data_IF_162379555636
#
_entry.id   IF_162379555636
#
_cell.length_a   1.000
_cell.length_b   1.000
_cell.length_c   1.000
_cell.angle_alpha   90.00
_cell.angle_beta   90.00
_cell.angle_gamma   90.00
#
_symmetry.space_group_name_H-M   'P 1'
#
loop_
_entity.id
_entity.type
_entity.pdbx_description
1 polymer ?
#
# COMPACT_ATOMS: atom_id res chain seq x y z
N UNK A 1 4.61 -19.32 -7.29
CA UNK A 1 5.61 -20.62 -7.81
C UNK A 1 7.28 -20.68 -7.42
N UNK A 2 7.94 -19.45 -7.93
CA UNK A 2 9.11 -19.62 -7.23
C UNK A 2 9.29 -19.65 -5.99
N UNK A 3 8.57 -18.76 -5.67
CA UNK A 3 9.17 -18.08 -4.02
C UNK A 3 8.30 -19.32 -3.08
N UNK A 4 7.53 -20.12 -3.54
CA UNK A 4 7.14 -21.53 -2.70
C UNK A 4 7.89 -22.63 -3.07
N UNK A 5 8.39 -22.92 -4.46
CA UNK A 5 9.14 -24.06 -4.51
C UNK A 5 10.91 -23.63 -3.81
N UNK A 6 11.45 -22.30 -3.96
CA UNK A 6 12.74 -22.05 -2.70
C UNK A 6 12.46 -22.41 -1.44
N UNK A 7 11.53 -22.33 -1.10
CA UNK A 7 11.29 -21.97 0.33
C UNK A 7 11.17 -23.67 0.70
N UNK A 8 10.16 -24.56 -0.09
CA UNK A 8 10.36 -25.60 0.33
C UNK A 8 11.85 -26.49 0.02
N UNK A 9 12.56 -26.37 -0.90
CA UNK A 9 14.06 -26.24 -1.10
C UNK A 9 14.72 -25.97 -0.02
N UNK A 10 14.36 -25.32 0.46
CA UNK A 10 15.54 -24.80 1.47
C UNK A 10 15.16 -25.64 2.77
N UNK A 11 13.94 -26.00 2.99
CA UNK A 11 13.36 -26.70 4.21
C UNK A 11 13.92 -28.06 4.20
N UNK A 12 13.77 -28.94 2.61
CA UNK A 12 14.80 -29.70 2.48
C UNK A 12 15.97 -29.94 3.16
N UNK A 13 16.72 -28.75 2.47
CA UNK A 13 18.24 -28.63 3.03
C UNK A 13 18.24 -28.64 4.07
N UNK A 14 17.37 -28.16 4.90
CA UNK A 14 18.06 -27.75 6.07
C UNK A 14 17.74 -29.54 6.88
N UNK A 15 16.77 -29.92 6.59
CA UNK A 15 16.35 -31.48 6.92
C UNK A 15 17.37 -32.18 6.83
N UNK A 16 18.33 -31.93 5.43
CA UNK A 16 19.13 -32.94 5.17
C UNK A 16 20.77 -32.76 6.08
N UNK A 17 21.12 -31.72 6.41
CA UNK A 17 21.88 -30.43 6.93
C UNK A 17 21.75 -31.38 8.60
N UNK A 18 20.39 -31.63 9.18
CA UNK A 18 20.15 -31.86 10.33
C UNK A 18 20.78 -33.37 10.36
N UNK A 19 20.72 -34.22 9.23
CA UNK A 19 20.80 -35.75 9.46
C UNK A 19 21.90 -36.05 9.08
N UNK A 20 23.07 -35.12 8.41
CA UNK A 20 24.59 -34.82 7.83
C UNK A 20 24.89 -34.90 8.88
N UNK A 21 24.64 -33.35 9.93
CA UNK A 21 25.33 -33.78 11.20
C UNK A 21 25.01 -34.76 12.28
N UNK A 22 23.67 -35.36 12.55
CA UNK A 22 23.61 -36.19 13.63
C UNK A 22 24.05 -37.64 13.15
N UNK A 23 24.42 -37.97 11.94
CA UNK A 23 24.81 -39.14 11.33
C UNK A 23 23.68 -40.07 11.15
N UNK A 24 22.09 -39.76 11.85
CA UNK A 24 21.27 -40.56 11.99
C UNK A 24 20.38 -40.75 10.62
N UNK A 25 20.76 -41.45 9.93
CA UNK A 25 19.77 -41.53 8.18
C UNK A 25 18.89 -42.87 8.35
N UNK A 26 18.47 -43.41 9.63
CA UNK A 26 17.78 -44.58 9.51
C UNK A 26 18.39 -45.81 8.62
N UNK A 27 17.76 -45.57 7.37
CA UNK A 27 18.70 -46.56 6.09
C UNK A 27 18.99 -46.13 4.91
N UNK A 28 19.35 -47.25 3.64
CA UNK A 28 19.88 -46.88 2.87
C UNK A 28 18.69 -45.31 1.70
N UNK A 29 17.95 -45.50 1.47
CA UNK A 29 16.82 -45.12 0.87
C UNK A 29 16.53 -43.67 1.68
N UNK A 30 16.54 -43.60 3.07
CA UNK A 30 16.69 -41.96 3.62
C UNK A 30 17.92 -41.58 3.81
N UNK A 31 18.95 -42.32 3.49
CA UNK A 31 20.65 -41.93 3.10
C UNK A 31 20.07 -41.10 1.82
N UNK A 32 20.03 -42.06 1.09
CA UNK A 32 20.35 -41.43 -0.68
C UNK A 32 19.02 -40.05 -0.51
N UNK A 33 17.68 -40.91 -0.26
CA UNK A 33 16.86 -38.95 -0.20
C UNK A 33 17.30 -37.85 0.93
N UNK A 34 17.82 -38.35 1.61
CA UNK A 34 18.36 -37.33 2.84
C UNK A 34 17.11 -36.52 3.81
N UNK A 35 15.58 -37.39 3.75
CA UNK A 35 14.99 -37.53 4.47
C UNK A 35 14.40 -38.19 4.70
N UNK A 36 13.66 -38.54 5.77
CA UNK A 36 13.10 -39.55 6.60
C UNK A 36 11.80 -39.48 6.60
N UNK A 37 10.90 -40.87 6.37
CA UNK A 37 9.54 -40.76 5.79
C UNK A 37 8.92 -40.36 6.87
N UNK A 38 8.93 -40.31 8.02
CA UNK A 38 8.05 -39.11 9.11
C UNK A 38 8.53 -37.92 8.59
N UNK A 39 9.38 -37.26 8.18
CA UNK A 39 9.62 -35.72 7.57
C UNK A 39 8.18 -35.02 6.85
N UNK A 40 8.54 -34.03 7.63
CA UNK A 40 7.38 -33.16 6.32
C UNK A 40 7.65 -31.54 6.26
N UNK A 41 6.97 -31.04 6.02
CA UNK A 41 7.88 -29.86 5.37
C UNK A 41 6.32 -28.87 5.55
N UNK A 42 6.81 -27.87 6.02
CA UNK A 42 6.05 -26.75 6.65
C UNK A 42 5.25 -25.92 5.45
N UNK A 43 3.55 -26.23 5.64
CA UNK A 43 3.27 -25.29 4.62
C UNK A 43 3.21 -24.18 4.18
N UNK A 44 3.35 -23.37 2.86
CA UNK A 44 4.15 -21.90 2.33
C UNK A 44 2.97 -21.57 1.82
N UNK A 45 2.01 -20.82 2.25
CA UNK A 45 0.95 -19.82 1.34
C UNK A 45 1.62 -18.55 0.94
N UNK A 46 1.74 -18.32 -0.56
CA UNK A 46 2.03 -16.88 -0.93
C UNK A 46 0.99 -16.45 -1.20
N UNK A 47 0.79 -15.03 -1.21
CA UNK A 47 -0.21 -13.99 -1.27
C UNK A 47 0.00 -12.64 -2.13
N UNK A 48 -0.49 -12.18 -3.17
CA UNK A 48 -0.23 -11.14 -3.99
C UNK A 48 -1.14 -9.66 -3.27
N UNK A 49 -0.35 -9.15 -3.20
CA UNK A 49 -0.85 -7.79 -2.28
C UNK A 49 -1.26 -6.89 -3.37
N UNK A 50 -2.21 -6.59 -3.68
CA UNK A 50 -2.44 -5.54 -4.92
C UNK A 50 -3.17 -4.89 -4.70
N UNK A 51 -2.48 -3.20 -4.80
CA UNK A 51 -2.45 -1.99 -4.52
C UNK A 51 -3.22 -1.11 -5.89
N UNK A 52 -3.26 -1.96 -6.71
CA UNK A 52 -4.07 -1.09 -7.98
C UNK A 52 -5.49 -0.53 -8.41
N UNK A 53 -5.50 0.90 -8.82
CA UNK A 53 -6.79 1.70 -9.12
C UNK A 53 -7.60 1.05 -9.50
N UNK A 54 -7.97 0.01 -10.20
CA UNK A 54 -8.36 -0.96 -11.07
C UNK A 54 -8.77 -2.30 -10.37
N UNK A 55 -9.73 -3.00 -10.58
CA UNK A 55 -10.30 -3.94 -10.00
C UNK A 55 -9.17 -4.97 -10.47
N UNK A 56 -8.33 -5.72 -9.69
CA UNK A 56 -7.37 -7.36 -10.33
C UNK A 56 -8.50 -8.00 -11.30
N UNK A 57 -7.99 -7.72 -12.74
CA UNK A 57 -8.42 -8.66 -14.02
C UNK A 57 -7.13 -9.59 -14.60
N UNK A 58 -6.69 -10.45 -13.72
CA UNK A 58 -5.41 -10.64 -14.18
C UNK A 58 -5.76 -12.77 -13.67
N UNK A 59 -4.73 -13.50 -14.39
CA UNK A 59 -5.59 -14.91 -14.09
C UNK A 59 -5.65 -15.32 -12.15
N UNK A 60 -6.19 -16.11 -11.64
CA UNK A 60 -6.01 -16.50 -10.45
C UNK A 60 -5.51 -17.85 -10.48
N UNK A 61 -5.29 -18.76 -11.29
CA UNK A 61 -4.32 -19.69 -11.58
C UNK A 61 -3.86 -19.67 -12.57
N UNK A 62 -2.77 -21.24 -13.04
CA UNK A 62 -1.62 -21.23 -13.94
C UNK A 62 -2.58 -21.54 -14.61
N UNK A 63 -3.78 -22.53 -14.96
CA UNK A 63 -4.51 -22.99 -16.22
C UNK A 63 -5.16 -21.89 -16.73
N UNK A 64 -5.25 -20.63 -15.96
CA UNK A 64 -5.99 -19.91 -16.91
C UNK A 64 -5.16 -19.52 -17.77
N UNK A 65 -3.53 -19.15 -17.13
CA UNK A 65 -2.88 -18.72 -17.75
C UNK A 65 -2.00 -19.09 -18.83
N UNK A 66 -2.00 -20.67 -19.57
CA UNK A 66 -1.32 -21.72 -20.19
C UNK A 66 -2.87 -21.17 -21.19
N UNK A 67 -2.01 -21.31 -22.57
CA UNK A 67 -2.58 -21.19 -23.77
C UNK A 67 -2.31 -22.94 -24.25
N UNK A 68 -3.45 -23.45 -24.01
CA UNK A 68 -2.97 -24.97 -23.99
C UNK A 68 -4.31 -25.30 -25.33
N UNK A 69 -3.54 -25.41 -26.34
CA UNK A 69 -4.06 -25.93 -27.88
C UNK A 69 -5.69 -27.33 -27.64
N UNK A 70 -6.63 -26.58 -27.88
CA UNK A 70 -7.98 -27.88 -28.04
C UNK A 70 -7.32 -29.09 -27.97
N UNK A 71 -6.26 -29.33 -29.37
CA UNK A 71 -5.95 -31.14 -29.23
C UNK A 71 -5.11 -31.73 -28.41
N UNK A 72 -4.64 -30.50 -27.57
CA UNK A 72 -3.90 -31.32 -26.45
C UNK A 72 -4.81 -31.02 -25.19
N UNK A 73 -5.71 -30.67 -25.05
CA UNK A 73 -6.69 -30.41 -23.85
C UNK A 73 -6.29 -31.66 -23.06
N UNK A 74 -6.51 -33.12 -23.31
CA UNK A 74 -7.01 -34.30 -22.65
C UNK A 74 -5.28 -33.84 -21.61
N UNK A 75 -4.21 -33.46 -22.21
CA UNK A 75 -3.32 -33.41 -20.82
C UNK A 75 -3.44 -32.49 -20.16
N UNK A 76 -4.20 -31.54 -20.47
CA UNK A 76 -4.67 -30.42 -18.81
C UNK A 76 -4.29 -31.12 -17.26
N UNK A 77 -4.83 -32.47 -17.41
CA UNK A 77 -4.90 -33.13 -16.18
C UNK A 77 -3.30 -33.32 -15.37
N UNK A 78 -2.31 -33.59 -16.22
CA UNK A 78 -1.19 -33.64 -15.60
C UNK A 78 -0.59 -32.73 -15.56
N UNK A 79 -1.30 -31.11 -15.81
CA UNK A 79 -0.12 -30.07 -15.43
C UNK A 79 -0.47 -29.50 -14.39
N UNK A 80 0.40 -29.45 -13.15
CA UNK A 80 0.03 -28.50 -12.16
C UNK A 80 -1.29 -27.19 -12.05
N UNK A 81 -1.98 -27.45 -11.17
CA UNK A 81 -2.52 -26.11 -11.36
C UNK A 81 -2.59 -24.96 -10.10
N UNK A 82 -1.38 -24.07 -10.11
CA UNK A 82 -1.49 -23.69 -9.36
C UNK A 82 -1.88 -22.32 -8.91
N UNK A 83 -2.64 -22.36 -7.96
CA UNK A 83 -3.81 -21.12 -7.78
C UNK A 83 -2.73 -19.82 -6.92
N UNK A 84 -3.30 -18.56 -7.70
CA UNK A 84 -2.42 -17.37 -6.89
C UNK A 84 -3.41 -16.58 -6.02
N UNK A 85 -3.09 -16.51 -5.16
CA UNK A 85 -3.84 -15.63 -4.07
C UNK A 85 -3.86 -14.44 -4.19
N UNK A 86 -4.81 -13.21 -4.47
CA UNK A 86 -4.26 -12.42 -4.48
C UNK A 86 -5.37 -11.59 -4.06
N UNK A 87 -4.81 -10.54 -2.60
CA UNK A 87 -5.86 -9.65 -1.83
C UNK A 87 -5.52 -8.07 -2.14
N UNK A 88 -6.83 -8.02 -3.01
CA UNK A 88 -7.01 -6.56 -3.45
C UNK A 88 -7.44 -5.98 -2.11
N UNK A 89 -6.15 -4.31 -2.15
CA UNK A 89 -6.38 -3.90 -0.75
C UNK A 89 -7.63 -3.05 -0.64
N UNK A 90 -8.02 -2.45 -2.25
CA UNK A 90 -9.26 -1.88 -2.12
C UNK A 90 -10.67 -2.28 -2.39
N UNK A 91 -10.64 -3.57 -2.03
CA UNK A 91 -12.09 -4.09 -2.11
C UNK A 91 -11.72 -5.33 -0.80
N UNK A 92 -11.38 -4.97 -0.05
CA UNK A 92 -11.30 -5.50 1.34
C UNK A 92 -12.33 -5.40 2.12
N UNK A 93 -13.06 -6.43 2.01
CA UNK A 93 -14.39 -6.49 3.15
C UNK A 93 -13.57 -5.74 4.42
N UNK A 94 -13.35 -6.88 5.43
CA UNK A 94 -12.94 -7.33 6.58
C UNK A 94 -12.01 -6.63 6.98
N UNK A 95 -11.48 -5.09 7.03
CA UNK A 95 -10.05 -4.76 7.45
C UNK A 95 -9.90 -4.80 8.89
N UNK A 96 -11.21 -5.54 9.97
CA UNK A 96 -11.01 -5.85 11.33
C UNK A 96 -10.64 -6.96 11.36
N UNK A 97 -10.10 -7.51 10.81
CA UNK A 97 -9.11 -8.85 10.76
C UNK A 97 -7.62 -9.14 10.60
N UNK A 98 -7.28 -7.37 10.49
CA UNK A 98 -5.63 -7.53 10.48
C UNK A 98 -5.71 -6.74 12.07
N UNK A 99 -5.01 -7.23 13.08
CA UNK A 99 -4.78 -6.94 14.12
C UNK A 99 -3.45 -5.84 14.16
N UNK A 100 -2.55 -5.96 13.48
CA UNK A 100 -1.57 -4.72 13.57
C UNK A 100 -1.99 -3.61 12.81
N UNK A 101 -0.61 -2.86 12.40
CA UNK A 101 -0.64 -1.60 11.84
C UNK A 101 -1.03 -1.91 10.35
N UNK A 102 -0.90 -2.74 9.64
CA UNK A 102 -1.39 -3.09 8.29
C UNK A 102 -2.65 -2.89 8.13
N UNK A 103 -3.45 -3.13 8.88
CA UNK A 103 -4.97 -2.37 8.85
C UNK A 103 -4.51 -1.09 8.61
N UNK A 104 -4.04 -0.03 9.35
CA UNK A 104 -4.47 1.44 8.82
C UNK A 104 -3.28 1.54 7.79
N UNK A 105 -2.57 0.98 7.71
CA UNK A 105 -1.94 1.16 6.02
C UNK A 105 -2.99 0.72 4.79
N UNK A 106 -3.76 -0.76 5.06
CA UNK A 106 -4.65 -0.95 3.96
C UNK A 106 -6.37 -0.06 4.05
N UNK A 107 -6.15 0.53 5.26
CA UNK A 107 -7.67 1.44 5.55
C UNK A 107 -7.45 2.72 4.72
N UNK A 108 -6.19 3.37 4.93
CA UNK A 108 -6.05 4.18 3.92
C UNK A 108 -6.06 4.20 2.64
N UNK A 109 -5.34 3.00 1.78
CA UNK A 109 -5.34 2.60 0.83
C UNK A 109 -6.76 2.57 -0.12
N UNK A 110 -7.43 1.53 0.79
CA UNK A 110 -8.80 1.69 0.39
C UNK A 110 -9.45 3.23 0.48
N UNK A 111 -9.31 3.71 1.10
CA UNK A 111 -10.58 4.86 0.74
C UNK A 111 -9.48 6.22 0.44
N UNK A 112 -8.26 5.76 0.04
CA UNK A 112 -7.75 7.18 -0.36
C UNK A 112 -8.36 8.09 -2.03
N UNK A 113 -9.16 7.22 -2.28
CA UNK A 113 -9.73 8.16 -3.47
C UNK A 113 -11.14 8.58 -3.24
N UNK A 114 -11.62 8.46 -2.05
CA UNK A 114 -13.13 8.68 -0.98
C UNK A 114 -12.47 9.82 0.46
N UNK A 115 -12.42 11.35 -0.18
CA UNK A 115 -11.82 11.76 0.90
C UNK A 115 -13.42 12.05 2.02
N UNK A 116 -14.62 11.62 2.30
CA UNK A 116 -15.76 11.57 3.10
C UNK A 116 -15.35 10.19 3.73
N UNK A 117 -15.29 8.90 2.64
CA UNK A 117 -15.27 7.91 3.35
C UNK A 117 -13.70 7.65 3.90
N UNK A 118 -12.55 8.25 3.44
CA UNK A 118 -11.40 8.47 4.54
C UNK A 118 -11.15 8.81 5.54
N UNK A 119 -12.51 10.15 5.96
CA UNK A 119 -12.44 11.26 6.73
C UNK A 119 -13.02 10.06 8.20
N UNK A 120 -14.54 9.52 7.51
CA UNK A 120 -15.20 8.45 8.12
C UNK A 120 -14.18 7.54 9.02
N UNK A 121 -13.71 7.00 8.16
CA UNK A 121 -12.43 5.53 8.56
C UNK A 121 -11.75 6.43 9.52
N UNK A 122 -11.16 6.98 9.82
CA UNK A 122 -9.65 7.61 9.96
C UNK A 122 -10.25 7.87 11.66
N UNK A 123 -11.54 8.60 11.66
CA UNK A 123 -12.37 9.21 12.78
C UNK A 123 -13.28 8.14 13.75
N UNK A 124 -13.43 7.21 12.90
CA UNK A 124 -14.01 6.06 13.46
C UNK A 124 -12.58 5.19 14.77
N UNK A 125 -11.35 5.36 14.10
CA UNK A 125 -10.24 4.65 14.31
C UNK A 125 -9.12 5.61 15.34
N UNK A 126 -9.43 6.42 15.62
CA UNK A 126 -8.38 7.70 16.00
C UNK A 126 -7.57 7.25 17.21
N UNK A 127 -7.67 6.42 17.88
CA UNK A 127 -7.17 5.51 18.77
C UNK A 127 -5.42 5.41 18.26
N UNK A 128 -6.08 4.30 16.95
CA UNK A 128 -5.02 3.53 16.42
C UNK A 128 -4.01 4.53 15.55
N UNK A 129 -5.06 6.00 14.90
CA UNK A 129 -4.01 6.42 13.73
C UNK A 129 -3.26 7.16 14.40
N UNK A 130 -3.60 7.70 15.86
CA UNK A 130 -2.65 8.42 16.87
C UNK A 130 -1.78 8.22 17.24
N UNK A 131 -1.37 6.89 17.25
CA UNK A 131 -0.05 6.20 17.73
C UNK A 131 0.98 4.74 16.83
N UNK A 132 1.13 5.44 15.81
CA UNK A 132 1.29 4.91 14.27
C UNK A 132 2.43 4.63 14.73
N UNK A 133 3.34 3.72 14.53
CA UNK A 133 4.58 3.49 14.28
C UNK A 133 5.22 4.11 12.68
N UNK A 134 6.62 4.63 13.12
CA UNK A 134 7.27 5.23 12.19
C UNK A 134 7.22 4.37 10.89
N UNK A 135 7.43 3.67 10.61
CA UNK A 135 7.59 2.38 9.75
C UNK A 135 5.96 2.63 8.83
N UNK A 136 5.17 1.95 9.79
CA UNK A 136 4.03 2.40 9.12
C UNK A 136 3.15 3.37 8.78
N UNK A 137 3.69 4.62 9.14
CA UNK A 137 3.73 6.10 8.22
C UNK A 137 4.40 5.86 7.19
N UNK A 138 5.45 5.65 7.03
CA UNK A 138 6.49 5.65 5.96
C UNK A 138 5.77 5.08 4.79
N UNK A 139 5.32 3.64 5.08
CA UNK A 139 4.46 2.94 4.05
C UNK A 139 3.32 3.69 3.31
N UNK A 140 2.28 4.61 4.16
CA UNK A 140 1.26 5.03 4.09
C UNK A 140 1.85 6.50 2.92
N UNK A 141 2.45 7.04 3.57
CA UNK A 141 2.79 8.23 2.38
C UNK A 141 3.74 7.72 1.41
N UNK A 142 4.90 6.28 0.93
CA UNK A 142 4.96 6.03 -0.21
C UNK A 142 4.02 5.38 -0.99
N UNK A 143 2.75 4.93 -0.25
CA UNK A 143 1.87 4.07 -1.17
C UNK A 143 1.01 5.09 -1.65
N UNK A 144 0.73 6.59 -0.60
CA UNK A 144 0.26 7.58 -1.20
C UNK A 144 0.53 8.55 -2.34
N UNK A 145 1.90 7.90 -2.76
CA UNK A 145 3.04 8.92 -3.41
C UNK A 145 3.63 10.71 -3.18
N UNK A 146 3.53 10.44 -1.70
CA UNK A 146 3.55 12.21 -0.72
C UNK A 146 4.92 11.40 0.01
N UNK A 147 5.68 11.46 -1.34
CA UNK A 147 6.80 11.18 -0.15
C UNK A 147 8.26 12.39 0.24
N UNK A 148 7.44 13.55 -0.49
CA UNK A 148 8.23 14.95 0.02
C UNK A 148 7.80 15.57 1.14
N UNK A 149 6.85 15.17 1.65
CA UNK A 149 6.05 15.61 3.16
C UNK A 149 6.33 14.54 4.01
N UNK A 150 6.30 13.08 3.81
CA UNK A 150 6.94 12.50 4.63
C UNK A 150 8.91 12.84 5.32
N UNK A 151 9.28 13.21 4.21
CA UNK A 151 10.74 13.81 4.96
C UNK A 151 10.87 14.92 5.94
N UNK A 152 9.87 16.09 5.79
CA UNK A 152 9.36 16.93 7.20
C UNK A 152 9.00 15.91 8.05
N UNK A 153 8.32 15.28 8.07
CA UNK A 153 7.46 14.40 9.24
C UNK A 153 8.53 13.70 9.70
N UNK A 154 9.36 12.93 9.33
CA UNK A 154 9.99 12.44 9.74
C UNK A 154 11.40 13.23 10.57
N UNK A 155 11.81 13.90 10.01
CA UNK A 155 13.18 15.11 10.11
C UNK A 155 12.34 15.51 11.80
N UNK A 156 11.27 16.21 11.66
CA UNK A 156 10.54 16.41 12.83
C UNK A 156 10.19 15.40 14.19
N UNK A 157 9.85 14.24 13.89
CA UNK A 157 10.28 13.27 14.68
C UNK A 157 11.37 12.72 15.15
N UNK A 158 12.57 12.65 14.62
CA UNK A 158 13.59 12.66 15.03
C UNK A 158 14.49 13.57 15.41
N UNK A 159 13.69 14.70 15.51
CA UNK A 159 14.25 15.79 16.80
C UNK A 159 13.65 15.74 17.99
N UNK A 160 12.43 14.73 17.89
CA UNK A 160 11.52 14.95 19.51
C UNK A 160 12.26 13.29 20.27
N UNK A 161 13.12 12.55 19.29
CA UNK A 161 13.18 10.96 19.77
C UNK A 161 11.75 10.30 20.04
N UNK A 162 10.37 10.63 19.21
CA UNK A 162 9.21 9.84 19.07
C UNK A 162 9.50 8.80 18.56
N UNK A 163 8.69 7.31 19.36
CA UNK A 163 8.86 6.33 18.38
C UNK A 163 7.20 5.96 18.28
N UNK A 164 6.00 6.65 18.62
CA UNK A 164 4.71 6.45 18.26
C UNK A 164 4.44 7.61 17.13
N UNK A 165 3.84 8.25 16.35
CA UNK A 165 3.36 9.15 15.37
C UNK A 165 1.95 9.24 15.78
N UNK A 166 1.25 10.44 15.70
CA UNK A 166 0.00 10.71 15.81
C UNK A 166 -0.24 11.42 14.25
N UNK A 167 -0.69 10.02 13.34
CA UNK A 167 -1.05 10.54 11.78
C UNK A 167 -2.58 11.66 11.86
N UNK A 168 -3.06 11.62 12.92
CA UNK A 168 -4.49 12.21 12.87
C UNK A 168 -4.09 14.16 12.80
N UNK A 169 -3.15 14.25 13.66
CA UNK A 169 -2.33 15.58 13.63
C UNK A 169 -1.87 15.80 12.02
N UNK A 170 -0.92 14.93 12.01
CA UNK A 170 -0.07 15.13 10.34
C UNK A 170 -1.63 15.19 9.80
N UNK A 171 -2.28 15.05 9.52
CA UNK A 171 -3.69 14.82 8.32
C UNK A 171 -4.28 16.51 9.31
N UNK A 172 -4.30 16.94 10.12
CA UNK A 172 -4.98 18.52 10.39
C UNK A 172 -3.57 19.72 10.01
N UNK A 173 -2.08 19.14 10.65
CA UNK A 173 -1.63 19.69 9.86
C UNK A 173 -1.41 20.27 8.44
N UNK A 174 -1.14 19.18 7.44
CA UNK A 174 -1.67 19.54 6.08
C UNK A 174 -2.62 19.90 5.78
N UNK A 175 -3.80 20.10 6.75
CA UNK A 175 -4.96 20.26 6.06
C UNK A 175 -5.00 22.15 6.59
N UNK A 176 -3.87 22.41 7.64
CA UNK A 176 -3.96 23.62 8.31
C UNK A 176 -2.91 24.58 6.97
N UNK A 177 -2.10 23.74 6.78
CA UNK A 177 -1.03 24.57 5.44
C UNK A 177 -1.89 24.40 3.98
N UNK A 178 -2.62 23.55 3.63
CA UNK A 178 -3.19 23.90 2.62
C UNK A 178 -4.43 25.12 2.51
N UNK A 179 -4.81 25.73 3.96
CA UNK A 179 -5.83 27.10 3.94
C UNK A 179 -4.48 27.83 3.70
N UNK A 180 -3.35 27.58 4.52
CA UNK A 180 -2.70 29.23 4.58
C UNK A 180 -1.69 29.27 3.03
N UNK A 181 -2.18 28.28 2.40
CA UNK A 181 -0.89 28.37 1.09
C UNK A 181 -2.67 29.30 0.13
N UNK A 182 -3.88 28.50 0.38
CA UNK A 182 -4.92 28.83 -0.40
C UNK A 182 -5.59 30.57 0.08
N UNK A 183 -4.98 31.25 1.08
CA UNK A 183 -5.14 32.44 1.44
C UNK A 183 -4.07 33.13 1.21
N UNK A 184 -2.84 32.97 1.46
CA UNK A 184 -1.75 33.65 0.53
C UNK A 184 -2.02 33.80 -1.03
N UNK A 185 -2.16 32.68 -1.54
CA UNK A 185 -2.44 32.35 -2.95
C UNK A 185 -3.98 33.60 -3.37
N UNK A 186 -4.75 33.87 -2.77
CA UNK A 186 -5.84 34.61 -3.12
C UNK A 186 -5.50 36.20 -2.62
N UNK A 187 -4.39 36.52 -1.24
CA UNK A 187 -4.03 37.60 -1.20
C UNK A 187 -3.30 38.06 -2.17
N UNK A 188 -2.39 37.30 -2.81
CA UNK A 188 -1.30 37.88 -4.12
C UNK A 188 -2.33 38.31 -4.74
N UNK A 189 -3.44 37.24 -5.55
CA UNK A 189 -4.39 37.34 -6.96
C UNK A 189 -4.97 38.78 -6.58
N UNK A 190 -5.41 39.40 -5.39
CA UNK A 190 -6.23 40.33 -4.86
C UNK A 190 -5.02 41.61 -5.35
N UNK A 191 -3.94 41.36 -4.49
CA UNK A 191 -3.15 42.81 -5.02
C UNK A 191 -2.89 43.16 -6.36
N UNK A 192 -2.58 41.73 -7.26
CA UNK A 192 -2.54 41.88 -8.43
C UNK A 192 -3.45 42.53 -9.48
N UNK A 193 -4.47 42.02 -8.97
CA UNK A 193 -5.68 42.71 -9.34
C UNK A 193 -6.13 43.96 -9.26
N UNK A 194 -5.49 44.54 -7.77
CA UNK A 194 -5.95 45.85 -7.79
C UNK A 194 -4.36 46.83 -8.04
N UNK A 195 -3.59 46.08 -8.19
CA UNK A 195 -2.80 47.17 -9.11
C UNK A 195 -2.94 47.45 -10.28
N UNK A 196 -3.31 46.66 -11.21
CA UNK A 196 -3.81 46.34 -12.41
C UNK A 196 -5.22 47.17 -12.54
N UNK A 197 -5.92 47.88 -11.46
CA UNK A 197 -7.17 48.29 -11.44
C UNK A 197 -8.58 47.47 -11.78
N UNK A 198 -8.11 46.27 -11.67
CA UNK A 198 -8.89 45.10 -12.45
C UNK A 198 -10.48 44.86 -11.18
N UNK A 199 -10.94 45.92 -10.51
CA UNK A 199 -11.87 46.01 -9.34
C UNK A 199 -13.00 44.77 -9.80
N UNK A 200 -13.54 44.76 -11.03
CA UNK A 200 -14.45 44.14 -11.18
C UNK A 200 -14.24 42.44 -11.35
N UNK A 201 -13.11 42.36 -11.89
CA UNK A 201 -12.89 40.94 -12.22
C UNK A 201 -12.58 40.43 -10.68
N UNK A 202 -11.91 41.21 -9.82
CA UNK A 202 -11.64 40.56 -8.72
C UNK A 202 -13.00 40.56 -7.47
N UNK A 203 -14.01 41.53 -7.78
CA UNK A 203 -15.36 41.00 -7.71
C UNK A 203 -16.01 39.76 -7.61
N UNK A 204 -15.67 39.41 -9.53
CA UNK A 204 -16.17 38.42 -9.50
C UNK A 204 -14.99 36.93 -9.21
N UNK A 205 -13.86 37.06 -8.88
CA UNK A 205 -13.13 36.13 -8.12
C UNK A 205 -13.75 35.59 -7.00
N UNK A 206 -14.26 36.58 -6.16
CA UNK A 206 -14.28 36.19 -4.81
C UNK A 206 -15.81 35.93 -4.68
N UNK A 207 -16.86 35.22 -5.53
CA UNK A 207 -18.28 34.77 -5.79
C UNK A 207 -18.03 33.69 -6.98
N UNK A 208 -16.99 33.12 -8.07
CA UNK A 208 -16.90 32.74 -8.79
C UNK A 208 -16.11 31.86 -8.68
N UNK A 209 -15.84 30.60 -8.40
CA UNK A 209 -14.41 29.72 -8.62
C UNK A 209 -13.89 29.87 -9.50
N UNK A 210 -14.71 29.43 -10.89
CA UNK A 210 -14.16 29.39 -11.75
C UNK A 210 -13.33 30.49 -12.84
N UNK A 211 -13.84 31.62 -12.22
CA UNK A 211 -13.61 33.08 -12.68
C UNK A 211 -11.69 33.42 -12.08
N UNK A 212 -11.66 32.51 -10.18
CA UNK A 212 -10.76 32.85 -9.96
C UNK A 212 -9.82 32.05 -10.69
N UNK A 213 -10.52 30.85 -10.88
CA UNK A 213 -9.12 29.73 -11.31
C UNK A 213 -8.59 30.04 -12.63
N UNK A 214 -9.15 31.21 -13.61
CA UNK A 214 -8.31 31.40 -14.97
C UNK A 214 -7.67 32.54 -14.35
N UNK A 215 -8.03 33.41 -13.46
CA UNK A 215 -7.10 34.57 -13.19
C UNK A 215 -6.11 34.35 -12.15
N UNK A 216 -5.94 32.94 -11.77
CA UNK A 216 -4.87 32.49 -11.28
C UNK A 216 -3.98 32.00 -12.27
N UNK A 217 -4.40 31.52 -13.15
CA UNK A 217 -3.96 31.40 -14.49
C UNK A 217 -3.13 32.58 -15.27
N UNK A 218 -3.85 33.22 -15.58
CA UNK A 218 -3.20 34.40 -15.87
C UNK A 218 -2.50 35.27 -15.66
N UNK A 219 -2.43 35.25 -14.47
CA UNK A 219 -1.27 35.69 -13.45
C UNK A 219 0.08 34.37 -13.06
N UNK A 220 -0.01 33.49 -13.65
CA UNK A 220 1.06 32.93 -13.47
C UNK A 220 1.27 32.31 -12.18
N UNK A 221 -0.07 32.59 -11.41
CA UNK A 221 0.21 31.78 -9.89
C UNK A 221 0.03 30.49 -9.20
N UNK A 222 -0.55 29.64 -10.30
CA UNK A 222 -0.48 28.15 -10.06
C UNK A 222 -0.52 27.49 -11.51
#
# INVERSE_FOLDING_TARGET
MLYDAMNYAEQVQQIKRKYKIAGDYGNSDEFLSGMKKQDKLLPVITLVVYFGAKPWDGCLDLHSMLDIPAEMETFRQYLPNYKIQVLDVKRIDHLEYFQTDLREVFGVIKYAEDKNMMKAHVKKHQDRYSRLMKETIEVIFIMLGEKEKMSEIIEQAQIDNKEEYDMCKAFEDMRSEGRMEGEELFARLTLNLINDNRTVELKKAVTDKGSRENLYQEYCLV
#
